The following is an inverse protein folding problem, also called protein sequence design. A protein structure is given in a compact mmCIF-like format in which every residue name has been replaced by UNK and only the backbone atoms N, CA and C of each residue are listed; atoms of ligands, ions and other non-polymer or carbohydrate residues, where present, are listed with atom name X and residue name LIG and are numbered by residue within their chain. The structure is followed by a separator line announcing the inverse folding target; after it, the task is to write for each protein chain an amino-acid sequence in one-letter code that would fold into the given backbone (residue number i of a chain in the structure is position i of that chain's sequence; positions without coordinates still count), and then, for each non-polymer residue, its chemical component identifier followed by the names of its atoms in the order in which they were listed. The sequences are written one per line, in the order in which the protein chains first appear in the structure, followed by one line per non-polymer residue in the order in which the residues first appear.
data_IF_970042705299
#
_entry.id   IF_970042705299
#
_cell.length_a   1.000
_cell.length_b   1.000
_cell.length_c   1.000
_cell.angle_alpha   90.00
_cell.angle_beta   90.00
_cell.angle_gamma   90.00
#
_symmetry.space_group_name_H-M   'P 1'
#
loop_
_entity.id
_entity.type
_entity.pdbx_description
1 polymer ?
#
# COMPACT_ATOMS: atom_id res chain seq x y z
N UNK A 1 -16.45 -6.38 26.80
CA UNK A 1 -16.71 -5.61 25.23
C UNK A 1 -16.50 -6.47 24.35
N UNK A 2 -18.00 -6.72 24.00
CA UNK A 2 -17.66 -7.72 22.55
C UNK A 2 -17.60 -6.57 21.59
N UNK A 3 -16.06 -6.70 20.95
CA UNK A 3 -15.79 -5.46 20.20
C UNK A 3 -16.32 -6.04 18.78
N UNK A 4 -17.71 -5.18 18.55
CA UNK A 4 -18.52 -5.17 17.35
C UNK A 4 -17.98 -4.43 16.57
N UNK A 5 -16.41 -3.77 16.54
CA UNK A 5 -15.76 -3.14 15.43
C UNK A 5 -15.70 -3.58 14.81
N UNK A 6 -15.86 -3.55 13.34
CA UNK A 6 -15.30 -4.55 11.64
C UNK A 6 -14.21 -3.72 11.54
N UNK A 7 -13.17 -4.46 11.77
CA UNK A 7 -11.88 -3.81 11.39
C UNK A 7 -11.29 -4.04 10.08
N UNK A 8 -11.45 -2.57 9.17
CA UNK A 8 -11.31 -2.40 7.64
C UNK A 8 -9.91 -1.53 7.25
N UNK A 9 -9.00 -1.75 8.66
CA UNK A 9 -7.51 -1.02 8.45
C UNK A 9 -6.66 -2.18 7.60
N UNK A 10 -5.37 -1.78 7.09
CA UNK A 10 -4.96 -2.77 6.55
C UNK A 10 -3.70 -2.53 6.28
N UNK A 11 -3.35 -3.31 5.28
CA UNK A 11 -1.84 -2.87 4.17
C UNK A 11 -2.43 -1.76 3.64
N UNK A 12 -1.22 -1.26 2.81
CA UNK A 12 -1.76 0.12 1.94
C UNK A 12 -2.27 -0.68 0.94
N UNK A 13 -3.70 -0.19 -0.16
CA UNK A 13 -4.40 -0.57 -1.23
C UNK A 13 -3.28 -0.70 -2.09
N UNK A 14 -2.35 -0.05 -2.02
CA UNK A 14 -2.04 0.15 -3.78
C UNK A 14 -0.82 -1.16 -3.39
N UNK A 15 -0.57 -1.81 -2.49
CA UNK A 15 0.45 -2.75 -2.26
C UNK A 15 -0.19 -4.01 -3.21
N UNK A 16 -1.72 -3.84 -3.30
CA UNK A 16 -2.26 -5.15 -3.63
C UNK A 16 -2.75 -4.81 -5.03
N UNK A 17 -3.16 -3.36 -5.31
CA UNK A 17 -3.41 -3.28 -6.64
C UNK A 17 -2.81 -1.88 -7.32
N UNK A 18 -1.99 -1.89 -8.33
CA UNK A 18 -1.06 -0.59 -8.53
C UNK A 18 -2.29 0.71 -8.61
N UNK A 19 -3.22 0.00 -9.69
CA UNK A 19 -4.38 1.46 -9.76
C UNK A 19 -4.23 2.69 -8.33
N UNK A 20 -4.05 1.97 -7.58
CA UNK A 20 -4.43 3.38 -6.34
C UNK A 20 -3.17 3.90 -6.59
N UNK A 21 -2.27 3.07 -6.51
CA UNK A 21 -0.75 4.07 -6.62
C UNK A 21 -0.60 4.92 -7.86
N UNK A 22 -1.29 5.03 -8.87
CA UNK A 22 -1.82 5.57 -9.90
C UNK A 22 -2.31 6.50 -9.40
N UNK A 23 -3.40 6.28 -9.02
CA UNK A 23 -4.87 7.32 -8.61
C UNK A 23 -3.83 8.49 -7.56
N UNK A 24 -2.70 7.98 -6.45
CA UNK A 24 -2.20 8.74 -5.31
C UNK A 24 -1.00 9.96 -6.16
N UNK A 25 -0.40 9.44 -7.23
CA UNK A 25 0.35 10.00 -7.96
C UNK A 25 -0.44 11.35 -9.07
N UNK A 26 -1.02 10.96 -9.58
CA UNK A 26 -1.97 11.86 -10.63
C UNK A 26 -2.86 12.72 -9.81
N UNK A 27 -3.23 12.35 -8.78
CA UNK A 27 -4.08 13.28 -7.80
C UNK A 27 -3.46 14.17 -7.34
N UNK A 28 -1.83 13.95 -7.07
CA UNK A 28 -0.76 15.00 -6.57
C UNK A 28 -0.32 15.92 -7.60
N UNK A 29 -0.52 15.16 -8.62
CA UNK A 29 0.40 16.28 -10.08
C UNK A 29 0.42 17.47 -10.36
N UNK A 30 1.00 18.13 -9.55
CA UNK A 30 0.68 19.71 -10.07
C UNK A 30 1.62 19.95 -11.24
N UNK A 31 1.46 19.28 -11.90
CA UNK A 31 2.13 19.68 -13.53
C UNK A 31 1.09 19.18 -14.40
N UNK A 32 0.19 18.72 -13.85
CA UNK A 32 -1.36 18.39 -15.04
C UNK A 32 -1.97 19.50 -15.53
N UNK A 33 -2.30 19.75 -16.49
CA UNK A 33 -3.13 20.62 -17.45
C UNK A 33 -4.46 19.67 -17.67
N UNK A 34 -5.47 19.86 -17.80
CA UNK A 34 -7.05 19.63 -17.93
C UNK A 34 -6.99 20.51 -19.31
N UNK A 35 -7.61 19.61 -20.59
CA UNK A 35 -8.07 20.23 -21.63
C UNK A 35 -9.03 21.27 -21.46
N UNK A 36 -9.55 21.88 -22.25
CA UNK A 36 -10.11 23.12 -22.06
C UNK A 36 -11.95 22.53 -21.72
N UNK A 37 -12.28 21.49 -22.58
CA UNK A 37 -13.33 20.31 -22.42
C UNK A 37 -13.64 19.76 -20.68
N UNK A 38 -12.86 19.40 -20.40
CA UNK A 38 -12.62 18.95 -19.05
C UNK A 38 -12.57 19.57 -18.19
N UNK A 39 -11.88 20.74 -18.24
CA UNK A 39 -11.79 22.03 -17.37
C UNK A 39 -13.55 22.91 -16.92
N UNK A 40 -13.93 22.76 -18.51
CA UNK A 40 -15.55 23.10 -18.55
C UNK A 40 -16.33 21.90 -17.68
N UNK A 41 -16.18 21.00 -17.82
CA UNK A 41 -16.75 19.59 -17.38
C UNK A 41 -17.10 19.73 -15.87
N UNK A 42 -15.38 20.29 -16.12
CA UNK A 42 -15.01 20.23 -13.73
C UNK A 42 -15.97 21.36 -13.33
N UNK A 43 -15.49 22.66 -14.01
CA UNK A 43 -16.22 23.75 -13.57
C UNK A 43 -17.89 23.84 -13.25
N UNK A 44 -18.72 23.06 -14.58
CA UNK A 44 -20.08 22.61 -13.93
C UNK A 44 -20.24 21.75 -12.74
N UNK A 45 -19.34 20.82 -12.81
CA UNK A 45 -19.86 19.57 -11.79
C UNK A 45 -19.78 20.56 -10.44
N UNK A 46 -18.47 21.29 -10.03
CA UNK A 46 -17.94 22.20 -8.72
C UNK A 46 -19.50 23.29 -8.65
N UNK A 47 -19.83 23.82 -10.08
CA UNK A 47 -21.07 24.49 -9.76
C UNK A 47 -22.56 23.94 -9.23
N UNK A 48 -22.47 23.22 -10.02
CA UNK A 48 -23.87 22.04 -9.14
C UNK A 48 -23.33 21.71 -7.88
N UNK A 49 -22.27 20.95 -7.29
CA UNK A 49 -22.07 20.66 -6.50
C UNK A 49 -22.27 21.23 -5.56
N UNK A 50 -21.95 22.71 -5.73
CA UNK A 50 -22.22 23.74 -4.45
C UNK A 50 -23.64 24.35 -4.62
N UNK A 51 -24.33 23.66 -5.25
CA UNK A 51 -25.79 24.05 -5.46
C UNK A 51 -26.65 23.57 -4.09
N UNK A 52 -27.38 24.20 -3.32
CA UNK A 52 -28.69 23.56 -2.28
C UNK A 52 -29.98 22.95 -3.36
N UNK A 53 -29.49 21.35 -2.76
CA UNK A 53 -31.08 20.54 -3.37
C UNK A 53 -31.77 20.72 -1.81
N UNK A 54 -32.80 20.04 -2.49
CA UNK A 54 -33.98 20.45 -1.77
C UNK A 54 -34.15 18.91 -1.57
N UNK A 55 -33.73 17.54 -2.36
CA UNK A 55 -34.26 16.11 -2.80
C UNK A 55 -32.69 15.38 -2.89
N UNK A 56 -32.24 14.80 -2.01
CA UNK A 56 -31.15 13.99 -2.48
C UNK A 56 -31.77 13.62 -3.74
N UNK A 57 -33.18 12.79 -4.55
CA UNK A 57 -32.53 12.19 -5.99
C UNK A 57 -32.14 13.28 -6.83
N UNK A 58 -33.30 14.48 -6.95
CA UNK A 58 -32.17 15.44 -7.57
C UNK A 58 -31.04 16.01 -7.93
N UNK A 59 -30.11 15.63 -6.80
CA UNK A 59 -28.56 15.85 -6.17
C UNK A 59 -28.02 15.03 -7.17
N UNK A 60 -28.63 13.68 -6.83
CA UNK A 60 -27.80 12.22 -7.52
C UNK A 60 -27.81 12.34 -8.81
N UNK A 61 -29.28 12.57 -9.73
CA UNK A 61 -29.71 12.42 -11.13
C UNK A 61 -28.58 13.75 -11.44
N UNK A 62 -28.94 14.71 -11.23
CA UNK A 62 -27.69 15.87 -11.90
C UNK A 62 -26.00 15.57 -11.58
N UNK A 63 -25.71 14.91 -10.77
CA UNK A 63 -24.03 15.39 -10.51
C UNK A 63 -24.33 13.80 -11.24
N UNK A 64 -24.74 12.38 -11.27
CA UNK A 64 -24.31 11.26 -12.30
C UNK A 64 -24.31 11.44 -13.33
N UNK A 65 -24.96 12.43 -13.99
CA UNK A 65 -24.88 13.04 -15.68
C UNK A 65 -23.49 13.58 -15.23
N UNK A 66 -23.28 14.41 -15.08
CA UNK A 66 -21.98 15.32 -14.70
C UNK A 66 -20.46 14.21 -14.90
N UNK A 67 -20.95 13.13 -14.22
CA UNK A 67 -20.06 12.23 -13.28
C UNK A 67 -19.82 11.22 -14.89
N UNK A 68 -20.91 11.26 -15.34
CA UNK A 68 -20.66 10.03 -16.43
C UNK A 68 -20.23 10.91 -17.92
N UNK A 69 -20.94 12.23 -18.23
CA UNK A 69 -19.67 13.08 -18.81
C UNK A 69 -18.02 13.09 -18.81
N UNK A 70 -17.85 13.55 -17.01
CA UNK A 70 -16.20 14.01 -17.21
C UNK A 70 -15.39 12.41 -17.13
N UNK A 71 -16.56 11.38 -16.89
CA UNK A 71 -15.75 10.03 -16.82
C UNK A 71 -15.77 9.13 -17.85
N UNK A 72 -16.45 9.51 -19.19
CA UNK A 72 -16.73 8.90 -20.21
C UNK A 72 -17.23 7.53 -20.36
N UNK A 73 -17.93 7.25 -19.03
CA UNK A 73 -18.50 6.14 -18.37
C UNK A 73 -20.04 6.43 -18.25
N UNK A 74 -20.79 5.57 -18.50
CA UNK A 74 -22.49 5.41 -18.09
C UNK A 74 -22.41 5.26 -16.47
N UNK A 75 -23.20 6.45 -15.62
CA UNK A 75 -23.23 5.59 -14.52
C UNK A 75 -24.95 5.02 -14.38
N UNK A 76 -24.74 3.83 -13.60
CA UNK A 76 -25.65 2.85 -13.44
C UNK A 76 -26.63 2.82 -12.03
N UNK A 77 -27.92 2.73 -12.21
CA UNK A 77 -28.82 2.63 -10.87
C UNK A 77 -28.91 1.21 -10.68
N UNK A 78 -27.98 0.57 -9.63
CA UNK A 78 -27.72 -0.66 -9.96
C UNK A 78 -28.02 -1.37 -8.62
N UNK A 79 -29.18 -1.89 -8.27
CA UNK A 79 -29.44 -2.25 -7.12
C UNK A 79 -28.24 -3.68 -6.57
N UNK A 80 -27.51 -3.60 -5.20
CA UNK A 80 -26.76 -4.65 -5.07
C UNK A 80 -26.93 -5.31 -4.07
N UNK A 81 -27.82 -6.29 -4.10
CA UNK A 81 -28.48 -7.21 -2.93
C UNK A 81 -29.02 -6.25 -2.23
N UNK A 82 -28.78 -5.93 -0.96
CA UNK A 82 -29.29 -4.75 0.14
C UNK A 82 -29.13 -3.85 0.34
N UNK A 83 -28.06 -3.56 -0.46
CA UNK A 83 -27.50 -1.87 -1.09
C UNK A 83 -28.02 -1.68 -2.65
N UNK A 84 -28.57 -0.26 -2.54
CA UNK A 84 -29.22 0.94 -3.30
C UNK A 84 -28.19 1.78 -3.46
N UNK A 85 -27.05 1.96 -4.10
CA UNK A 85 -26.14 3.27 -4.50
C UNK A 85 -26.86 4.02 -5.57
N UNK A 86 -26.26 5.18 -5.17
CA UNK A 86 -26.72 6.53 -6.34
C UNK A 86 -26.86 6.43 -7.24
N UNK A 87 -25.26 5.52 -7.98
CA UNK A 87 -24.40 5.43 -8.87
C UNK A 87 -23.49 4.07 -8.84
N UNK A 88 -23.28 3.30 -9.96
CA UNK A 88 -22.20 2.34 -9.90
C UNK A 88 -21.87 2.47 -11.70
N UNK A 89 -20.48 2.10 -11.90
CA UNK A 89 -19.43 2.55 -12.74
C UNK A 89 -19.29 0.70 -12.86
N UNK A 90 -19.53 0.09 -14.22
CA UNK A 90 -19.33 -1.20 -14.07
C UNK A 90 -18.29 -1.18 -15.29
N UNK A 91 -17.67 -2.60 -15.89
CA UNK A 91 -16.96 -3.04 -16.80
C UNK A 91 -17.56 -4.66 -17.36
N UNK A 92 -17.80 -5.12 -18.24
CA UNK A 92 -18.34 -6.40 -18.90
C UNK A 92 -16.34 -7.29 -18.41
N UNK A 93 -16.04 -7.49 -17.81
CA UNK A 93 -15.60 -8.63 -17.72
C UNK A 93 -15.54 -10.24 -19.15
N UNK A 94 -14.81 -10.27 -19.66
CA UNK A 94 -14.32 -11.52 -20.73
C UNK A 94 -14.25 -12.84 -20.73
N UNK A 95 -13.99 -13.83 -20.65
CA UNK A 95 -13.06 -15.01 -21.03
C UNK A 95 -13.63 -15.50 -21.85
N UNK A 96 -12.62 -16.65 -22.28
CA UNK A 96 -12.96 -18.16 -22.98
C UNK A 96 -13.35 -19.12 -22.05
N UNK A 97 -14.27 -20.35 -22.32
CA UNK A 97 -14.82 -21.21 -21.71
C UNK A 97 -15.12 -22.02 -22.46
N UNK A 98 -15.11 -24.00 -22.13
CA UNK A 98 -15.22 -24.51 -23.46
C UNK A 98 -16.50 -24.65 -24.06
N UNK A 99 -17.70 -23.71 -23.02
CA UNK A 99 -18.92 -23.61 -23.72
C UNK A 99 -19.21 -22.51 -24.64
N UNK A 100 -18.12 -21.69 -24.65
CA UNK A 100 -17.69 -20.38 -25.19
C UNK A 100 -17.73 -18.93 -24.28
N UNK A 101 -17.97 -17.62 -24.74
CA UNK A 101 -17.37 -16.32 -23.82
C UNK A 101 -18.34 -16.47 -23.04
N UNK A 102 -17.48 -16.36 -21.47
CA UNK A 102 -18.30 -15.97 -20.31
C UNK A 102 -18.42 -14.19 -19.84
N UNK A 103 -19.78 -13.75 -20.00
CA UNK A 103 -19.51 -12.08 -19.06
C UNK A 103 -19.56 -12.29 -18.09
N UNK A 104 -19.30 -11.02 -17.12
CA UNK A 104 -18.88 -10.49 -15.77
C UNK A 104 -19.24 -9.37 -15.72
N UNK A 105 -19.88 -9.29 -14.85
CA UNK A 105 -20.97 -7.69 -14.26
C UNK A 105 -19.11 -7.13 -13.21
N UNK A 106 -18.12 -6.23 -13.49
CA UNK A 106 -17.26 -6.13 -12.59
C UNK A 106 -17.02 -4.62 -12.31
N UNK A 107 -17.41 -4.50 -10.89
CA UNK A 107 -17.62 -2.57 -10.52
C UNK A 107 -15.92 -1.78 -10.48
N UNK A 108 -16.02 -0.89 -11.01
CA UNK A 108 -15.31 -0.01 -11.13
C UNK A 108 -15.21 0.83 -9.87
N UNK A 109 -16.31 1.49 -9.89
CA UNK A 109 -17.01 2.49 -8.67
C UNK A 109 -17.93 2.63 -8.26
N UNK A 110 -18.17 2.60 -6.97
CA UNK A 110 -19.69 2.45 -6.42
C UNK A 110 -19.58 4.12 -5.49
N UNK A 111 -20.98 4.93 -6.16
CA UNK A 111 -21.19 5.91 -5.87
C UNK A 111 -22.41 6.11 -5.17
N UNK A 112 -21.86 7.53 -4.14
CA UNK A 112 -23.40 7.57 -2.80
C UNK A 112 -23.32 9.26 -2.69
N UNK A 113 -23.91 9.71 -2.65
CA UNK A 113 -24.78 11.53 -2.68
C UNK A 113 -25.26 11.54 -1.37
N UNK A 114 -25.18 12.56 -1.05
CA UNK A 114 -26.10 12.87 0.09
C UNK A 114 -26.43 14.52 -0.30
N UNK A 115 -27.08 14.96 0.66
CA UNK A 115 -27.42 16.43 0.38
C UNK A 115 -26.49 16.97 1.02
N UNK A 116 -26.81 16.85 2.46
CA UNK A 116 -25.74 18.08 2.98
C UNK A 116 -25.32 16.84 3.94
N UNK A 117 -23.98 16.48 4.88
CA UNK A 117 -23.44 16.32 5.92
C UNK A 117 -24.60 15.53 6.65
N UNK A 118 -24.71 14.41 7.46
CA UNK A 118 -26.08 14.03 8.56
C UNK A 118 -27.46 13.72 7.61
N UNK A 119 -27.15 14.40 6.51
CA UNK A 119 -28.78 13.84 5.82
C UNK A 119 -28.69 12.52 5.69
N UNK A 120 -30.07 11.69 5.44
CA UNK A 120 -30.21 10.41 5.19
C UNK A 120 -29.76 9.14 5.93
N UNK A 121 -29.88 9.76 7.36
CA UNK A 121 -29.43 8.79 8.49
C UNK A 121 -28.48 7.83 8.45
N UNK A 122 -27.73 7.88 7.60
CA UNK A 122 -26.15 7.20 7.45
C UNK A 122 -24.83 7.77 6.90
N UNK A 123 -23.96 7.84 7.04
CA UNK A 123 -22.58 8.86 6.41
C UNK A 123 -22.69 7.74 4.64
N UNK A 124 -22.78 8.78 3.54
CA UNK A 124 -22.39 8.25 2.37
C UNK A 124 -21.70 7.45 1.95
N UNK A 125 -19.94 7.58 2.90
CA UNK A 125 -18.80 6.96 2.89
C UNK A 125 -19.51 5.19 3.37
N UNK A 126 -19.97 5.24 4.37
CA UNK A 126 -20.34 3.93 5.01
C UNK A 126 -21.18 3.18 4.19
N UNK A 127 -22.01 3.69 3.71
CA UNK A 127 -23.22 3.40 2.62
C UNK A 127 -22.38 2.77 1.19
N UNK A 128 -21.44 3.96 0.96
CA UNK A 128 -20.82 3.29 -0.12
C UNK A 128 -20.07 2.14 -0.11
N UNK A 129 -19.00 2.54 1.46
CA UNK A 129 -18.44 1.12 1.58
C UNK A 129 -19.06 -0.28 1.72
N UNK A 130 -20.50 -0.09 2.25
CA UNK A 130 -21.27 -1.58 2.08
C UNK A 130 -21.62 -1.91 1.20
N UNK A 131 -21.87 -1.26 0.08
CA UNK A 131 -22.30 -1.28 -1.27
C UNK A 131 -21.28 -1.95 -2.09
N UNK A 132 -20.03 -1.50 -1.71
CA UNK A 132 -18.65 -2.14 -2.74
C UNK A 132 -18.82 -3.84 -1.91
N UNK A 133 -18.52 -4.06 -0.51
CA UNK A 133 -18.94 -5.04 -0.03
C UNK A 133 -19.86 -6.15 -0.78
N UNK A 134 -21.45 -5.72 -0.56
CA UNK A 134 -22.27 -5.89 -1.24
C UNK A 134 -21.91 -6.60 -2.83
N UNK A 135 -22.01 -6.15 -3.28
CA UNK A 135 -21.32 -6.18 -4.94
C UNK A 135 -20.64 -7.90 -4.93
N UNK A 136 -20.04 -7.55 -4.19
CA UNK A 136 -18.75 -8.93 -4.48
C UNK A 136 -18.99 -10.21 -3.36
N UNK A 137 -20.05 -9.42 -2.63
CA UNK A 137 -20.86 -10.60 -1.81
C UNK A 137 -21.43 -11.35 -2.38
N UNK A 138 -22.49 -10.42 -3.34
CA UNK A 138 -24.00 -11.21 -4.30
C UNK A 138 -23.09 -11.77 -5.11
N UNK A 139 -21.72 -11.26 -6.18
CA UNK A 139 -21.40 -12.07 -6.83
C UNK A 139 -19.78 -13.33 -6.47
N UNK A 140 -20.50 -14.10 -5.37
CA UNK A 140 -19.74 -15.01 -4.66
C UNK A 140 -19.46 -15.82 -5.41
N UNK A 141 -17.55 -16.22 -5.60
CA UNK A 141 -17.38 -17.04 -6.46
C UNK A 141 -16.87 -16.69 -8.04
N UNK A 142 -17.29 -15.10 -8.00
CA UNK A 142 -17.05 -14.71 -9.74
C UNK A 142 -15.29 -14.72 -10.13
N UNK A 143 -15.14 -14.87 -11.51
CA UNK A 143 -13.83 -15.29 -11.83
C UNK A 143 -13.09 -14.13 -11.96
N UNK A 144 -14.06 -13.11 -11.49
CA UNK A 144 -12.87 -11.87 -11.34
C UNK A 144 -12.10 -11.39 -9.87
N UNK A 145 -13.24 -12.22 -8.74
CA UNK A 145 -12.87 -12.22 -7.54
C UNK A 145 -11.82 -13.61 -7.32
N UNK A 146 -11.99 -14.50 -8.02
CA UNK A 146 -10.62 -15.58 -7.83
C UNK A 146 -9.18 -14.81 -8.48
N UNK A 147 -9.53 -13.81 -9.43
CA UNK A 147 -8.42 -13.42 -9.91
C UNK A 147 -7.61 -12.48 -9.80
N UNK A 148 -8.21 -11.63 -8.94
CA UNK A 148 -7.50 -10.24 -8.56
C UNK A 148 -8.08 -9.67 -6.78
N UNK A 149 -7.61 -8.95 -6.05
CA UNK A 149 -8.26 -8.14 -5.14
C UNK A 149 -9.25 -7.48 -4.87
N UNK A 150 -10.44 -7.61 -5.83
CA UNK A 150 -11.37 -7.11 -6.24
C UNK A 150 -11.16 -5.88 -6.25
N UNK A 151 -10.48 -4.78 -6.52
CA UNK A 151 -9.77 -3.40 -6.82
C UNK A 151 -11.63 -2.61 -7.08
N UNK A 152 -12.13 -1.84 -6.30
CA UNK A 152 -12.68 -0.55 -6.37
C UNK A 152 -12.81 0.11 -5.75
N UNK A 153 -13.17 1.42 -6.24
CA UNK A 153 -13.29 3.20 -5.93
C UNK A 153 -14.76 3.15 -5.10
N UNK A 154 -14.70 3.69 -3.77
CA UNK A 154 -15.72 3.76 -3.51
C UNK A 154 -15.90 5.58 -3.58
N UNK A 155 -16.67 6.30 -4.06
CA UNK A 155 -16.78 7.45 -4.22
C UNK A 155 -18.20 8.13 -3.40
N UNK A 156 -18.12 8.79 -2.44
CA UNK A 156 -19.13 9.37 -1.50
C UNK A 156 -19.04 10.74 -1.57
N UNK A 157 -20.30 11.73 -1.40
CA UNK A 157 -20.24 12.86 -1.49
C UNK A 157 -21.42 13.51 -0.67
N UNK A 158 -20.99 14.26 0.49
CA UNK A 158 -22.15 14.86 1.47
C UNK A 158 -21.68 16.14 1.02
N UNK A 159 -23.16 16.77 0.27
CA UNK A 159 -22.88 18.08 -0.15
C UNK A 159 -22.08 18.16 -0.90
N UNK A 160 -20.81 19.44 -0.33
CA UNK A 160 -19.72 19.62 -1.43
C UNK A 160 -18.50 19.16 -1.03
N UNK A 161 -18.59 17.53 0.21
CA UNK A 161 -17.22 16.80 0.51
C UNK A 161 -17.16 15.73 -0.62
N UNK A 162 -16.05 15.43 -1.23
CA UNK A 162 -16.00 14.90 -2.04
C UNK A 162 -14.84 13.36 -1.24
N UNK A 163 -15.16 12.20 -1.00
CA UNK A 163 -14.73 11.37 -0.34
C UNK A 163 -14.24 10.27 -1.45
N UNK A 164 -13.27 9.72 -1.51
CA UNK A 164 -12.70 8.74 -2.23
C UNK A 164 -11.78 7.97 -1.50
N UNK A 165 -12.21 6.43 -1.70
CA UNK A 165 -11.83 5.40 -1.02
C UNK A 165 -11.13 3.95 -2.23
N UNK A 166 -9.83 3.81 -1.55
CA UNK A 166 -9.67 2.69 -2.52
C UNK A 166 -10.19 1.14 -1.98
N UNK A 167 -11.34 0.31 -2.54
CA UNK A 167 -11.45 -1.20 -1.49
C UNK A 167 -10.96 -2.21 -2.53
N UNK A 168 -9.93 -2.82 -1.37
CA UNK A 168 -9.91 -4.44 -1.76
C UNK A 168 -10.20 -5.36 -0.67
N UNK A 169 -10.73 -6.71 -1.35
CA UNK A 169 -10.45 -7.97 -0.76
C UNK A 169 -9.09 -8.91 -0.40
N UNK A 170 -8.84 -8.85 0.44
CA UNK A 170 -7.71 -9.70 0.88
C UNK A 170 -8.14 -11.21 1.86
N UNK A 171 -7.78 -11.06 2.81
CA UNK A 171 -8.94 -12.32 3.63
C UNK A 171 -10.11 -11.02 4.72
N UNK A 172 -9.89 -9.93 4.42
CA UNK A 172 -11.01 -9.38 4.81
C UNK A 172 -11.15 -7.81 4.11
N UNK A 173 -12.46 -7.28 3.84
CA UNK A 173 -12.13 -5.75 2.65
C UNK A 173 -10.87 -4.49 3.74
N UNK A 174 -10.32 -4.49 3.49
CA UNK A 174 -9.72 -2.81 3.29
C UNK A 174 -9.92 -2.32 2.83
N UNK A 175 -10.30 -1.06 3.09
CA UNK A 175 -11.05 0.12 3.04
C UNK A 175 -9.94 1.72 3.33
N UNK A 176 -9.36 2.06 2.22
CA UNK A 176 -8.23 3.31 2.71
C UNK A 176 -9.09 4.71 2.09
N UNK A 177 -8.82 5.54 2.35
CA UNK A 177 -9.21 7.10 1.50
C UNK A 177 -7.82 7.33 1.34
N UNK A 178 -7.99 7.33 -0.26
CA UNK A 178 -6.83 7.80 -1.26
C UNK A 178 -6.48 8.91 -1.71
N UNK A 179 -7.19 10.40 -0.87
CA UNK A 179 -7.07 11.55 -1.04
C UNK A 179 -7.30 12.61 0.30
N UNK A 180 -6.24 13.60 0.24
CA UNK A 180 -7.33 14.48 1.40
C UNK A 180 -8.79 14.90 0.57
N UNK A 181 -9.15 14.95 1.76
CA UNK A 181 -10.95 15.46 1.12
C UNK A 181 -10.94 16.36 0.52
N UNK A 182 -11.16 16.40 -1.09
CA UNK A 182 -11.44 17.67 -1.52
C UNK A 182 -12.92 18.72 -1.47
N UNK A 183 -13.11 19.69 -1.10
CA UNK A 183 -13.96 20.46 -1.39
C UNK A 183 -14.11 21.32 -2.53
N UNK A 184 -15.51 20.95 -2.95
CA UNK A 184 -15.79 21.19 -4.14
C UNK A 184 -16.67 22.24 -4.87
N UNK A 185 -17.13 23.13 -3.86
CA UNK A 185 -17.42 24.17 -3.81
C UNK A 185 -16.96 25.43 -4.15
N UNK A 186 -17.18 25.84 -5.12
CA UNK A 186 -16.83 27.17 -5.93
C UNK A 186 -17.08 28.31 -5.13
N UNK A 187 -15.92 29.25 -4.17
CA UNK A 187 -15.62 30.35 -3.43
C UNK A 187 -15.55 31.56 -4.81
N UNK A 188 -15.97 32.57 -4.75
CA UNK A 188 -16.56 33.67 -6.09
C UNK A 188 -14.77 33.68 -6.47
N UNK A 189 -15.37 34.70 -7.93
CA UNK A 189 -14.72 35.76 -8.42
C UNK A 189 -12.95 34.94 -8.32
N UNK A 190 -13.00 34.26 -8.69
CA UNK A 190 -11.71 33.62 -9.57
C UNK A 190 -10.79 32.11 -9.02
N UNK A 191 -11.53 31.11 -9.15
CA UNK A 191 -11.39 29.65 -8.15
C UNK A 191 -10.03 28.87 -9.07
N UNK A 192 -9.63 29.32 -10.44
CA UNK A 192 -8.85 28.69 -10.90
C UNK A 192 -7.91 27.55 -10.07
N UNK A 193 -7.41 27.52 -8.86
CA UNK A 193 -6.51 26.57 -8.24
C UNK A 193 -7.45 25.87 -7.72
N UNK A 194 -8.73 25.67 -7.34
CA UNK A 194 -9.51 25.19 -6.87
C UNK A 194 -9.97 24.17 -7.76
N UNK A 195 -10.62 24.48 -9.44
CA UNK A 195 -11.29 23.62 -10.20
C UNK A 195 -9.68 23.19 -10.83
N UNK A 196 -8.57 23.02 -10.53
CA UNK A 196 -7.91 22.91 -11.30
C UNK A 196 -7.01 21.40 -10.37
N UNK A 197 -7.76 21.50 -8.50
CA UNK A 197 -7.34 20.67 -8.25
C UNK A 197 -8.38 19.24 -7.82
N UNK A 198 -9.38 20.26 -8.06
CA UNK A 198 -10.66 19.01 -8.20
C UNK A 198 -10.85 18.40 -9.75
N UNK A 199 -10.25 18.83 -10.93
CA UNK A 199 -9.83 18.29 -12.40
C UNK A 199 -8.64 17.15 -12.12
N UNK A 200 -7.68 16.97 -11.36
CA UNK A 200 -6.94 16.54 -11.26
C UNK A 200 -7.16 15.16 -10.27
N UNK A 201 -8.29 15.06 -9.48
CA UNK A 201 -8.76 14.20 -8.57
C UNK A 201 -9.68 13.43 -9.47
N UNK A 202 -10.64 14.14 -10.40
CA UNK A 202 -11.01 13.69 -11.31
C UNK A 202 -10.30 13.39 -12.96
N UNK A 203 -9.73 13.20 -12.71
CA UNK A 203 -8.76 12.78 -13.92
C UNK A 203 -8.17 12.08 -13.39
N UNK A 204 -7.68 11.42 -12.11
CA UNK A 204 -7.20 10.60 -11.41
C UNK A 204 -8.14 9.24 -10.54
N UNK A 205 -8.97 9.53 -10.63
CA UNK A 205 -10.15 8.69 -11.31
C UNK A 205 -10.56 7.95 -12.60
N UNK A 206 -10.56 8.75 -13.20
CA UNK A 206 -10.90 8.06 -14.81
C UNK A 206 -9.60 7.29 -15.04
N UNK A 207 -8.66 7.94 -14.62
CA UNK A 207 -7.15 6.93 -14.93
C UNK A 207 -6.65 5.71 -14.14
N UNK A 208 -7.74 5.77 -13.37
CA UNK A 208 -7.54 4.58 -12.13
C UNK A 208 -8.78 3.44 -12.83
N UNK A 209 -9.69 3.89 -12.77
CA UNK A 209 -10.95 3.08 -13.47
C UNK A 209 -10.70 2.56 -14.74
N UNK A 210 -10.04 3.13 -15.38
CA UNK A 210 -9.27 2.89 -16.69
C UNK A 210 -8.29 1.68 -16.51
N UNK A 211 -6.74 2.18 -15.59
CA UNK A 211 -6.17 1.05 -15.66
C UNK A 211 -6.76 -0.09 -14.59
N UNK A 212 -7.49 -0.18 -14.03
CA UNK A 212 -8.13 -1.21 -12.75
C UNK A 212 -8.97 -2.00 -14.33
N UNK A 213 -9.57 -1.81 -15.11
CA UNK A 213 -10.37 -2.30 -16.14
C UNK A 213 -9.22 -3.31 -17.08
N UNK A 214 -8.70 -2.47 -17.60
CA UNK A 214 -7.40 -2.96 -18.52
C UNK A 214 -6.00 -3.60 -17.97
N UNK A 215 -6.55 -3.85 -16.35
CA UNK A 215 -5.52 -5.06 -15.91
C UNK A 215 -6.69 -6.02 -15.35
N UNK A 216 -7.55 -6.23 -15.14
CA UNK A 216 -8.82 -7.05 -15.16
C UNK A 216 -8.82 -8.33 -16.43
N UNK A 217 -8.92 -7.29 -17.82
CA UNK A 217 -8.79 -7.53 -18.59
C UNK A 217 -7.07 -8.83 -19.44
N UNK A 218 -6.30 -8.05 -19.05
CA UNK A 218 -4.99 -8.83 -18.99
C UNK A 218 -5.27 -9.82 -18.55
N UNK A 219 -5.27 -9.89 -17.09
CA UNK A 219 -5.89 -10.98 -16.38
C UNK A 219 -6.49 -12.46 -16.78
N UNK A 220 -7.19 -11.77 -17.04
CA UNK A 220 -8.88 -12.75 -18.02
C UNK A 220 -8.05 -14.05 -18.97
N UNK A 221 -7.06 -13.09 -19.79
CA UNK A 221 -7.09 -13.28 -21.45
C UNK A 221 -5.46 -14.10 -21.08
N UNK A 222 -4.74 -14.22 -19.87
CA UNK A 222 -3.08 -14.71 -19.76
C UNK A 222 -3.29 -16.43 -19.16
N UNK A 223 -4.56 -17.04 -18.78
CA UNK A 223 -5.00 -18.10 -18.23
C UNK A 223 -5.66 -18.35 -17.24
N UNK A 224 -6.20 -19.78 -16.93
CA UNK A 224 -6.64 -20.26 -15.54
C UNK A 224 -5.73 -20.46 -14.95
N UNK A 225 -5.59 -19.32 -13.71
CA UNK A 225 -4.09 -19.66 -12.83
C UNK A 225 -4.67 -21.02 -11.99
N UNK A 226 -3.66 -21.27 -11.27
CA UNK A 226 -3.60 -22.65 -10.69
C UNK A 226 -4.67 -22.53 -9.50
N UNK A 227 -5.85 -23.61 -8.87
CA UNK A 227 -6.78 -23.62 -8.69
C UNK A 227 -6.17 -23.21 -6.86
N UNK A 228 -4.96 -23.11 -6.58
CA UNK A 228 -4.20 -22.40 -5.51
C UNK A 228 -4.46 -21.20 -5.04
N UNK A 229 -3.90 -19.93 -6.38
CA UNK A 229 -3.47 -19.08 -6.35
C UNK A 229 -4.71 -18.09 -5.71
N UNK A 230 -3.94 -17.49 -4.46
CA UNK A 230 -5.17 -16.66 -3.60
C UNK A 230 -4.23 -15.41 -3.94
N UNK A 231 -4.81 -14.22 -5.04
CA UNK A 231 -4.67 -13.39 -5.09
C UNK A 231 -4.45 -12.09 -3.71
N UNK A 232 -5.81 -12.62 -2.80
CA UNK A 232 -6.02 -12.03 -1.65
C UNK A 232 -4.25 -11.69 -0.80
N UNK A 233 -3.19 -12.33 -0.88
CA UNK A 233 -2.09 -12.51 -0.04
C UNK A 233 -0.62 -11.50 -0.33
N UNK A 234 -0.63 -11.47 -1.81
CA UNK A 234 0.56 -11.30 -2.74
C UNK A 234 0.59 -9.98 -3.39
N UNK A 235 2.05 -9.03 -2.81
CA UNK A 235 1.83 -7.71 -3.69
C UNK A 235 1.91 -7.74 -5.32
N UNK A 236 1.73 -7.05 -5.79
CA UNK A 236 1.26 -6.33 -7.02
C UNK A 236 2.33 -6.65 -7.51
N UNK A 237 3.53 -5.43 -7.11
CA UNK A 237 5.14 -5.46 -7.72
C UNK A 237 5.98 -6.64 -7.85
N UNK A 238 5.82 -7.73 -8.88
CA UNK A 238 6.94 -8.26 -9.66
C UNK A 238 7.92 -7.80 -10.41
N UNK A 239 8.31 -7.07 -10.46
CA UNK A 239 9.10 -6.29 -11.71
C UNK A 239 9.98 -5.04 -10.71
N UNK A 240 11.51 -5.30 -10.41
CA UNK A 240 12.26 -4.13 -9.89
C UNK A 240 13.63 -4.20 -10.55
N UNK A 241 14.40 -2.86 -10.74
CA UNK A 241 15.87 -3.00 -10.52
C UNK A 241 16.22 -3.91 -12.02
N UNK A 242 15.63 -4.20 -12.96
CA UNK A 242 15.88 -4.74 -14.26
C UNK A 242 15.74 -6.26 -13.67
N UNK A 243 14.68 -6.90 -12.73
CA UNK A 243 14.11 -8.20 -12.55
C UNK A 243 13.13 -8.66 -12.36
N UNK A 244 12.61 -9.82 -11.97
CA UNK A 244 11.37 -10.19 -12.16
C UNK A 244 11.08 -11.21 -11.28
N UNK A 245 10.28 -11.28 -10.28
CA UNK A 245 10.20 -11.95 -9.11
C UNK A 245 8.56 -12.96 -9.23
N UNK A 246 8.77 -14.06 -8.53
CA UNK A 246 7.75 -14.78 -8.24
C UNK A 246 7.03 -14.80 -6.09
N UNK A 247 6.43 -14.34 -5.66
CA UNK A 247 5.88 -14.44 -4.59
C UNK A 247 5.85 -15.53 -3.99
N UNK A 248 6.93 -16.12 -3.11
CA UNK A 248 6.96 -17.69 -2.50
C UNK A 248 5.84 -17.90 -1.00
N UNK A 249 6.68 -16.34 -0.24
CA UNK A 249 5.60 -16.68 1.26
C UNK A 249 5.82 -15.54 1.93
N UNK A 250 4.48 -14.95 2.63
CA UNK A 250 4.84 -13.67 3.71
C UNK A 250 5.43 -14.15 4.91
N UNK A 251 6.37 -13.43 4.99
CA UNK A 251 7.52 -13.79 6.18
C UNK A 251 7.08 -12.81 7.64
N UNK A 252 6.53 -13.39 8.55
CA UNK A 252 5.96 -13.29 9.87
C UNK A 252 5.09 -12.65 9.52
N UNK A 253 4.03 -11.76 10.73
CA UNK A 253 2.73 -11.30 10.45
C UNK A 253 2.58 -10.41 9.26
N UNK A 254 1.51 -10.23 8.83
CA UNK A 254 1.14 -9.91 7.35
C UNK A 254 1.18 -8.37 7.66
N UNK A 255 0.97 -7.68 8.71
CA UNK A 255 1.33 -6.05 8.70
C UNK A 255 3.18 -5.76 8.68
N UNK A 256 3.87 -6.96 8.57
CA UNK A 256 5.03 -6.45 8.49
C UNK A 256 5.90 -6.30 6.75
N UNK A 257 4.61 -6.33 6.08
CA UNK A 257 4.94 -6.17 4.61
C UNK A 257 6.48 -6.93 4.22
N UNK A 258 6.36 -8.18 4.55
CA UNK A 258 7.92 -8.64 4.48
C UNK A 258 7.85 -10.19 3.93
N UNK A 259 8.07 -10.37 2.73
CA UNK A 259 7.89 -11.69 1.48
C UNK A 259 9.25 -12.09 1.29
N UNK A 260 8.97 -13.67 0.96
CA UNK A 260 10.01 -14.21 0.36
C UNK A 260 9.61 -14.37 -1.37
N UNK A 261 10.82 -14.41 -2.00
CA UNK A 261 10.23 -14.36 -3.67
C UNK A 261 11.52 -15.31 -4.67
N UNK A 262 11.34 -15.84 -5.33
CA UNK A 262 11.62 -16.46 -6.43
C UNK A 262 12.33 -15.34 -7.60
N UNK A 263 13.55 -15.36 -8.07
CA UNK A 263 13.81 -14.31 -8.75
C UNK A 263 13.74 -15.19 -10.21
N UNK A 264 12.70 -14.82 -11.26
CA UNK A 264 12.14 -15.41 -12.55
C UNK A 264 13.29 -15.27 -13.65
N UNK A 265 13.86 -13.79 -13.56
CA UNK A 265 14.59 -13.20 -14.46
C UNK A 265 15.39 -12.51 -13.94
N UNK A 266 16.53 -11.99 -14.28
CA UNK A 266 17.48 -10.97 -14.16
C UNK A 266 18.31 -10.68 -15.68
N UNK A 267 18.25 -9.38 -15.77
CA UNK A 267 18.90 -8.18 -16.82
C UNK A 267 20.76 -8.02 -16.23
N UNK A 268 20.94 -8.23 -14.89
CA UNK A 268 22.29 -7.74 -14.12
C UNK A 268 23.09 -9.08 -14.87
N UNK A 269 24.27 -8.93 -14.44
CA UNK A 269 25.34 -10.10 -14.81
C UNK A 269 25.83 -11.04 -13.92
N UNK A 270 25.41 -12.59 -14.31
CA UNK A 270 25.76 -12.98 -13.31
C UNK A 270 26.68 -12.92 -12.24
N UNK A 271 26.55 -13.82 -10.79
CA UNK A 271 26.56 -13.68 -9.42
C UNK A 271 26.12 -12.59 -8.93
N UNK A 272 25.29 -11.09 -9.26
CA UNK A 272 24.58 -10.34 -8.41
C UNK A 272 23.02 -10.65 -8.07
N UNK A 273 22.62 -11.16 -9.11
CA UNK A 273 21.03 -11.76 -9.41
C UNK A 273 20.88 -12.45 -10.16
N UNK A 274 20.32 -13.91 -10.19
CA UNK A 274 20.61 -14.83 -11.00
C UNK A 274 18.87 -15.45 -10.96
N UNK A 275 18.19 -16.02 -12.03
CA UNK A 275 17.45 -16.74 -12.20
C UNK A 275 17.25 -18.07 -11.05
N UNK A 276 16.18 -18.34 -10.17
CA UNK A 276 15.58 -19.50 -9.29
C UNK A 276 16.52 -18.84 -7.87
N UNK A 277 17.32 -17.71 -8.18
CA UNK A 277 17.77 -17.01 -6.53
C UNK A 277 16.77 -16.70 -5.94
N UNK A 278 16.16 -17.22 -4.50
CA UNK A 278 15.62 -16.83 -3.27
C UNK A 278 15.86 -15.37 -2.59
N UNK A 279 14.88 -14.15 -2.69
CA UNK A 279 15.33 -13.30 -2.18
C UNK A 279 14.31 -12.73 -1.18
N UNK A 280 14.29 -11.73 -0.36
CA UNK A 280 13.86 -10.98 0.77
C UNK A 280 13.09 -9.94 0.00
N UNK A 281 11.91 -9.52 -0.18
CA UNK A 281 11.53 -8.57 -0.43
C UNK A 281 10.59 -7.71 0.37
N UNK A 282 10.89 -6.39 1.19
CA UNK A 282 9.92 -5.98 1.61
C UNK A 282 9.27 -4.05 1.15
N UNK A 283 8.91 -4.28 2.00
CA UNK A 283 7.39 -2.73 1.88
C UNK A 283 7.93 -1.93 2.81
N UNK A 284 8.14 -0.69 2.91
CA UNK A 284 7.94 0.23 3.72
C UNK A 284 7.76 2.11 3.70
N UNK A 285 7.30 2.64 4.29
CA UNK A 285 7.13 4.20 3.59
C UNK A 285 9.00 4.53 3.35
N UNK A 286 9.50 4.40 4.31
CA UNK A 286 10.76 4.80 4.18
C UNK A 286 12.10 3.59 4.63
N UNK A 287 13.06 4.60 4.31
CA UNK A 287 14.44 3.14 4.05
C UNK A 287 15.58 3.76 4.45
N UNK A 288 16.33 3.21 5.38
CA UNK A 288 17.82 3.55 5.30
C UNK A 288 19.03 2.46 4.68
N UNK A 289 18.73 3.25 3.04
CA UNK A 289 19.50 2.59 2.18
C UNK A 289 20.62 2.62 2.26
N UNK A 290 21.37 4.09 2.69
CA UNK A 290 22.97 4.64 2.93
C UNK A 290 23.32 3.34 3.82
N UNK A 291 23.02 3.65 5.00
CA UNK A 291 23.16 2.86 6.75
C UNK A 291 23.50 0.80 6.25
N UNK A 292 22.31 0.62 5.38
CA UNK A 292 22.09 -0.68 5.03
C UNK A 292 23.09 -1.11 4.01
N UNK A 293 23.67 -0.41 3.00
CA UNK A 293 24.40 -0.43 2.24
C UNK A 293 26.00 -0.33 2.63
N UNK A 294 26.56 0.62 4.06
CA UNK A 294 27.61 0.58 4.69
C UNK A 294 27.74 -0.79 5.72
N UNK A 295 26.74 -1.47 6.19
CA UNK A 295 26.77 -2.50 6.74
C UNK A 295 27.09 -3.66 6.03
N UNK A 296 26.22 -4.06 4.79
CA UNK A 296 26.00 -5.31 3.66
C UNK A 296 27.46 -5.30 2.83
N UNK A 297 28.39 -3.83 2.73
CA UNK A 297 29.47 -3.94 2.31
C UNK A 297 30.35 -4.36 3.40
N UNK A 298 30.34 -4.24 4.52
CA UNK A 298 31.17 -5.18 5.45
C UNK A 298 30.50 -6.66 5.98
N UNK A 299 29.56 -7.12 5.31
CA UNK A 299 29.34 -8.56 5.41
C UNK A 299 28.51 -8.29 6.93
N UNK A 300 28.12 -7.41 7.75
CA UNK A 300 27.09 -6.81 8.63
C UNK A 300 25.55 -6.78 8.36
N UNK A 301 25.00 -6.89 7.29
CA UNK A 301 24.07 -7.17 6.87
C UNK A 301 23.76 -8.03 5.66
N UNK A 302 22.90 -8.29 4.96
CA UNK A 302 22.24 -8.73 3.87
C UNK A 302 22.32 -7.87 2.69
N UNK A 303 23.01 -8.71 1.83
CA UNK A 303 23.26 -7.09 0.15
C UNK A 303 22.15 -6.93 0.08
N UNK A 304 21.80 -5.64 -0.36
CA UNK A 304 20.75 -5.08 -1.03
C UNK A 304 20.84 -4.91 -2.01
N UNK A 305 20.12 -5.39 -2.66
CA UNK A 305 19.38 -5.85 -4.39
C UNK A 305 18.69 -4.81 -5.00
N UNK A 306 17.98 -4.14 -4.48
CA UNK A 306 17.07 -2.93 -4.91
C UNK A 306 16.54 -2.33 -3.76
N UNK A 307 16.64 -0.96 -3.73
CA UNK A 307 15.76 -0.16 -3.24
C UNK A 307 15.13 1.45 -3.88
N UNK A 308 14.10 1.36 -3.93
CA UNK A 308 13.03 2.15 -4.85
C UNK A 308 11.61 2.08 -4.55
N UNK A 309 11.05 2.89 -6.01
CA UNK A 309 9.49 2.73 -6.12
C UNK A 309 9.51 1.34 -6.49
N UNK A 310 8.54 0.88 -6.17
CA UNK A 310 7.22 -0.25 -6.64
C UNK A 310 7.42 -0.31 -8.16
N UNK A 311 6.59 1.02 -8.53
CA UNK A 311 5.80 1.22 -9.52
C UNK A 311 6.10 1.93 -10.76
N UNK A 312 8.14 1.92 -10.71
CA UNK A 312 8.51 2.71 -12.22
C UNK A 312 8.10 3.43 -13.33
N UNK A 313 7.11 1.98 -13.74
CA UNK A 313 6.36 2.05 -14.99
C UNK A 313 5.33 2.50 -14.88
N UNK A 314 4.44 2.50 -14.19
CA UNK A 314 2.90 3.11 -14.41
C UNK A 314 2.94 4.46 -13.20
N UNK A 315 3.71 4.61 -12.26
CA UNK A 315 3.30 5.51 -11.43
C UNK A 315 4.64 6.07 -10.79
N UNK A 316 5.77 6.78 -11.80
CA UNK A 316 6.98 7.69 -11.50
C UNK A 316 7.47 7.74 -10.38
N UNK A 317 6.58 8.59 -9.80
CA UNK A 317 6.49 9.84 -9.05
C UNK A 317 5.58 9.39 -7.31
N UNK A 318 5.43 7.98 -7.32
CA UNK A 318 4.80 7.23 -6.28
C UNK A 318 5.68 7.04 -5.20
N UNK A 319 5.19 8.14 -3.97
CA UNK A 319 6.39 7.89 -2.88
C UNK A 319 5.44 7.10 -1.82
N UNK A 320 4.08 6.34 -2.14
CA UNK A 320 3.63 6.47 -0.60
C UNK A 320 3.99 4.61 0.19
N UNK A 321 4.74 3.81 -1.12
CA UNK A 321 5.89 2.99 -0.58
C UNK A 321 6.76 2.74 -1.36
N UNK A 322 8.25 2.48 -0.66
CA UNK A 322 9.44 1.73 -0.82
C UNK A 322 9.56 0.47 -1.23
N UNK A 323 10.14 -0.38 -2.48
CA UNK A 323 10.11 -1.64 -2.42
C UNK A 323 11.49 -1.87 -2.11
N UNK A 324 12.30 -2.55 -1.30
CA UNK A 324 13.18 -3.01 -0.84
C UNK A 324 13.76 -4.99 -1.11
N UNK A 325 14.02 -4.81 -1.78
CA UNK A 325 14.79 -6.08 -2.03
C UNK A 325 16.46 -6.77 -1.55
N UNK A 326 16.12 -7.71 -0.97
CA UNK A 326 17.71 -7.97 -0.33
C UNK A 326 17.94 -9.51 -0.26
N UNK A 327 19.13 -9.73 -0.44
CA UNK A 327 19.74 -11.49 -0.13
C UNK A 327 19.04 -12.10 1.42
N UNK A 328 18.48 -13.13 1.19
CA UNK A 328 18.10 -14.50 2.29
C UNK A 328 19.48 -14.59 3.28
N UNK A 329 19.54 -13.74 4.08
CA UNK A 329 20.35 -14.79 5.45
C UNK A 329 20.58 -15.53 5.85
N UNK A 330 21.71 -16.49 5.33
CA UNK A 330 21.87 -17.54 5.52
C UNK A 330 21.64 -18.26 7.29
N UNK A 331 20.84 -19.06 7.38
CA UNK A 331 20.12 -19.31 8.35
C UNK A 331 18.62 -19.18 8.89
N UNK A 332 18.05 -17.80 8.21
CA UNK A 332 16.54 -17.69 8.64
C UNK A 332 15.69 -19.02 8.16
N UNK A 333 15.67 -19.60 9.10
CA UNK A 333 14.28 -20.48 9.07
C UNK A 333 13.05 -19.49 8.69
N UNK A 334 12.24 -20.45 8.01
CA UNK A 334 10.91 -19.36 7.50
C UNK A 334 9.84 -19.82 8.72
N UNK A 335 10.13 -20.52 9.69
CA UNK A 335 8.97 -20.43 11.04
C UNK A 335 9.73 -19.53 12.13
N UNK A 336 9.10 -18.76 12.82
CA UNK A 336 9.54 -17.93 14.34
C UNK A 336 9.57 -18.94 15.33
N UNK A 337 10.36 -19.86 14.89
CA UNK A 337 9.86 -21.02 16.28
C UNK A 337 10.96 -20.70 17.10
N UNK A 338 10.33 -20.08 18.49
CA UNK A 338 10.82 -20.25 19.74
C UNK A 338 12.40 -19.35 19.56
N UNK A 339 12.77 -17.92 20.20
CA UNK A 339 13.97 -17.88 20.34
C UNK A 339 14.44 -18.76 21.63
N UNK A 340 15.43 -18.91 21.32
CA UNK A 340 16.50 -19.78 22.14
C UNK A 340 16.71 -19.10 23.28
N UNK A 341 16.52 -19.96 24.49
CA UNK A 341 16.72 -19.26 25.69
C UNK A 341 17.86 -19.50 26.07
N UNK A 342 19.15 -19.86 25.00
CA UNK A 342 20.40 -20.06 25.77
C UNK A 342 20.58 -18.68 25.72
N UNK A 343 21.67 -18.78 26.70
CA UNK A 343 22.33 -16.92 27.01
C UNK A 343 23.28 -16.81 25.79
N UNK A 344 22.85 -15.30 25.63
CA UNK A 344 23.96 -14.55 24.45
C UNK A 344 25.22 -14.61 24.78
N UNK A 345 26.20 -15.62 23.59
CA UNK A 345 27.86 -15.56 24.04
C UNK A 345 27.90 -13.93 24.10
N UNK A 346 29.13 -14.12 25.15
CA UNK A 346 30.04 -12.49 25.14
C UNK A 346 30.23 -12.13 23.60
N UNK A 347 31.43 -13.09 22.59
CA UNK A 347 31.42 -13.20 21.74
C UNK A 347 30.06 -12.38 20.49
N UNK A 348 28.81 -13.04 20.52
CA UNK A 348 27.62 -12.45 20.03
C UNK A 348 27.42 -11.26 20.01
N UNK A 349 27.67 -10.60 21.27
CA UNK A 349 27.19 -9.19 21.92
C UNK A 349 28.40 -8.85 21.34
N UNK A 350 29.64 -9.00 21.12
CA UNK A 350 30.59 -7.90 21.22
C UNK A 350 30.32 -7.82 18.93
N UNK A 351 30.48 -9.32 18.74
CA UNK A 351 29.73 -8.75 17.11
C UNK A 351 28.38 -7.45 16.91
N UNK A 352 27.51 -7.53 17.63
CA UNK A 352 26.66 -6.96 17.64
C UNK A 352 26.75 -5.39 17.84
N UNK A 353 27.45 -4.94 18.94
CA UNK A 353 28.23 -3.63 19.38
C UNK A 353 29.18 -3.58 18.24
N UNK A 354 29.95 -4.65 17.72
CA UNK A 354 31.02 -3.98 16.63
C UNK A 354 30.03 -3.11 15.45
N UNK A 355 28.94 -4.23 15.00
CA UNK A 355 28.10 -3.93 13.78
C UNK A 355 27.50 -2.22 13.77
N UNK A 356 26.89 -1.87 15.09
CA UNK A 356 26.14 -0.75 15.15
C UNK A 356 27.56 0.39 15.52
N UNK A 357 28.69 0.02 16.21
CA UNK A 357 29.59 1.34 16.16
C UNK A 357 30.11 1.67 14.52
N UNK A 358 29.73 0.42 13.49
CA UNK A 358 30.41 0.73 12.23
C UNK A 358 29.02 1.88 11.85
N UNK A 359 27.72 1.54 12.18
CA UNK A 359 26.73 2.46 11.34
C UNK A 359 27.54 4.20 12.06
N UNK A 360 27.64 3.93 13.85
CA UNK A 360 27.82 5.18 14.36
C UNK A 360 28.92 6.07 13.99
N UNK A 361 30.23 5.10 13.84
CA UNK A 361 31.57 6.08 13.29
C UNK A 361 30.92 6.85 11.74
N UNK A 362 29.81 6.27 11.13
CA UNK A 362 29.34 6.62 9.51
C UNK A 362 28.58 7.18 9.47
N UNK A 363 28.33 8.31 11.28
CA UNK A 363 27.01 9.11 11.29
C UNK A 363 25.82 8.66 11.52
N UNK A 364 25.58 7.44 11.51
CA UNK A 364 24.38 6.82 11.09
C UNK A 364 23.81 6.12 12.92
N UNK A 365 22.22 6.45 13.09
CA UNK A 365 21.34 5.99 14.05
C UNK A 365 20.98 5.06 13.35
N UNK A 366 20.77 3.61 13.98
CA UNK A 366 19.66 2.76 13.23
C UNK A 366 18.09 2.42 13.63
N UNK A 367 18.38 3.18 15.09
CA UNK A 367 17.14 3.56 15.96
C UNK A 367 16.17 2.18 15.88
N UNK A 368 15.87 0.82 16.07
CA UNK A 368 15.48 -0.31 15.89
C UNK A 368 16.41 -1.77 16.68
N UNK A 369 17.32 -1.47 17.22
CA UNK A 369 18.56 -2.54 17.87
C UNK A 369 17.67 -3.46 18.50
N UNK A 370 17.36 -4.59 18.22
CA UNK A 370 16.24 -5.86 19.11
C UNK A 370 17.09 -6.57 18.54
N UNK A 371 16.94 -7.93 19.40
CA UNK A 371 16.30 -9.31 19.46
C UNK A 371 16.08 -9.50 18.25
N UNK A 372 14.69 -9.22 17.71
CA UNK A 372 14.52 -9.28 16.31
C UNK A 372 14.88 -8.73 15.01
N UNK A 373 15.98 -7.61 15.30
CA UNK A 373 16.79 -7.23 14.12
C UNK A 373 18.28 -7.89 13.44
N UNK A 374 18.48 -8.66 14.24
CA UNK A 374 19.51 -9.65 14.61
C UNK A 374 19.65 -10.88 14.11
N UNK A 375 19.67 -11.63 12.55
CA UNK A 375 20.12 -12.73 12.68
C UNK A 375 21.75 -13.36 12.55
N UNK A 376 21.70 -14.69 13.18
CA UNK A 376 23.15 -14.96 13.83
C UNK A 376 23.15 -16.07 12.22
N UNK A 377 23.99 -16.05 11.94
CA UNK A 377 24.88 -16.25 10.73
C UNK A 377 25.10 -17.49 11.75
N UNK A 378 25.40 -18.90 10.57
CA UNK A 378 26.10 -20.21 10.51
C UNK A 378 27.59 -19.71 10.20
N UNK A 379 28.26 -20.51 11.51
CA UNK A 379 29.64 -20.35 11.09
C UNK A 379 30.54 -20.81 11.98
N UNK A 380 31.71 -21.17 12.35
CA UNK A 380 32.74 -21.36 13.20
C UNK A 380 32.33 -20.29 14.61
N UNK A 381 32.21 -21.13 16.03
CA UNK A 381 31.93 -20.27 16.93
C UNK A 381 30.43 -19.00 16.47
N UNK A 382 29.74 -18.95 15.79
CA UNK A 382 28.51 -18.57 15.47
C UNK A 382 28.70 -17.18 15.84
N UNK A 383 29.14 -16.52 15.59
CA UNK A 383 30.28 -15.04 15.76
C UNK A 383 29.31 -14.12 14.94
N UNK A 384 29.84 -14.37 13.86
CA UNK A 384 28.63 -13.57 12.42
C UNK A 384 27.62 -13.25 12.65
N UNK A 385 27.20 -12.49 12.08
CA UNK A 385 25.71 -11.65 12.32
C UNK A 385 25.08 -10.91 10.93
N UNK A 386 24.17 -11.19 10.55
CA UNK A 386 22.98 -10.11 9.79
C UNK A 386 22.28 -8.89 10.76
N UNK A 387 22.60 -7.60 10.72
CA UNK A 387 21.74 -6.94 11.08
C UNK A 387 20.83 -6.53 9.72
N UNK A 388 19.15 -6.11 10.75
CA UNK A 388 18.15 -5.94 9.38
C UNK A 388 17.21 -4.92 10.09
N UNK A 389 16.09 -4.40 9.55
CA UNK A 389 15.24 -3.78 9.39
C UNK A 389 15.67 -2.30 9.74
N UNK A 390 16.17 -1.43 8.63
CA UNK A 390 16.75 -0.12 8.19
C UNK A 390 15.80 1.08 8.11
N UNK A 391 14.50 0.77 8.43
CA UNK A 391 13.50 1.59 8.07
C UNK A 391 13.75 2.82 9.19
N UNK A 392 13.75 2.58 10.72
CA UNK A 392 14.53 3.31 11.16
C UNK A 392 15.72 4.03 11.58
N UNK A 393 16.44 3.35 10.40
CA UNK A 393 17.84 4.07 10.15
C UNK A 393 18.47 5.40 9.69
N UNK A 394 19.32 6.03 10.00
CA UNK A 394 19.28 7.09 9.03
C UNK A 394 20.41 8.18 10.03
N UNK A 395 21.10 9.35 9.53
CA UNK A 395 22.10 10.33 10.17
C UNK A 395 21.06 10.72 11.07
N UNK A 396 22.13 10.52 11.76
CA UNK A 396 21.39 11.19 13.59
C UNK A 396 21.18 12.86 13.31
N UNK A 397 20.20 12.73 14.11
CA UNK A 397 19.16 14.03 14.06
C UNK A 397 18.12 14.60 13.02
N UNK A 398 18.19 13.29 11.66
CA UNK A 398 17.56 13.61 10.50
C UNK A 398 16.25 12.39 10.55
N UNK A 399 16.46 11.51 10.73
CA UNK A 399 14.99 10.31 10.60
C UNK A 399 14.52 10.40 12.16
N UNK A 400 13.27 10.40 11.90
CA UNK A 400 12.37 10.36 12.99
C UNK A 400 11.92 9.02 13.28
N UNK A 401 11.10 8.90 14.51
CA UNK A 401 10.04 7.32 15.00
C UNK A 401 9.07 8.23 13.78
N UNK A 402 8.28 6.91 13.40
CA UNK A 402 7.03 7.20 13.14
C UNK A 402 6.08 7.12 14.18
N UNK A 403 4.68 7.41 14.31
CA UNK A 403 3.60 7.45 14.91
C UNK A 403 3.60 6.43 15.46
N UNK A 404 3.82 5.16 14.97
CA UNK A 404 3.26 3.92 15.24
C UNK A 404 5.51 3.40 15.60
N UNK A 405 5.41 3.67 17.31
CA UNK A 405 6.63 2.78 17.62
C UNK A 405 6.95 1.29 17.15
N UNK A 406 8.03 1.12 16.69
CA UNK A 406 8.62 -0.03 16.41
C UNK A 406 8.15 -1.14 17.82
N UNK A 407 8.49 -2.21 17.58
CA UNK A 407 7.88 -3.62 18.83
C UNK A 407 8.81 -3.02 19.64
N UNK A 408 8.80 -3.08 21.15
CA UNK A 408 10.07 -2.95 22.18
C UNK A 408 9.65 -4.07 22.90
N UNK A 409 11.17 -4.91 22.89
CA UNK A 409 11.05 -5.76 23.64
C UNK A 409 10.31 -5.61 25.14
N UNK A 410 9.65 -6.26 25.78
CA UNK A 410 8.83 -5.83 27.06
C UNK A 410 9.11 -5.95 28.23
N UNK A 411 10.61 -6.20 28.30
CA UNK A 411 11.56 -6.26 29.24
C UNK A 411 12.65 -5.00 29.36
N UNK A 412 12.55 -3.97 28.37
CA UNK A 412 13.51 -2.85 28.54
C UNK A 412 12.94 -1.72 28.18
N UNK A 413 12.78 -0.90 29.30
CA UNK A 413 12.03 0.14 29.14
C UNK A 413 12.89 1.38 27.94
N UNK A 414 12.17 1.99 27.20
CA UNK A 414 12.42 2.91 26.32
C UNK A 414 13.37 4.10 26.69
N UNK A 415 14.05 3.94 26.17
CA UNK A 415 14.82 5.33 26.41
C UNK A 415 14.46 6.80 26.53
N UNK A 416 14.90 8.02 27.24
CA UNK A 416 14.48 9.34 26.62
C UNK A 416 14.38 9.57 25.29
N UNK A 417 13.31 10.33 25.01
CA UNK A 417 13.50 10.85 23.83
C UNK A 417 12.95 9.75 22.65
N UNK A 418 12.60 8.56 23.37
CA UNK A 418 11.65 7.58 22.17
C UNK A 418 10.05 7.54 21.95
N UNK A 419 9.69 8.52 21.33
CA UNK A 419 8.62 8.91 21.34
C UNK A 419 8.06 9.41 19.63
N UNK A 420 7.16 9.38 19.43
CA UNK A 420 5.93 9.03 17.77
C UNK A 420 6.81 11.09 17.37
N UNK A 421 6.93 10.87 16.18
CA UNK A 421 7.83 11.98 15.58
C UNK A 421 9.10 12.57 16.09
N UNK A 422 9.81 11.96 17.54
CA UNK A 422 11.19 12.39 17.43
C UNK A 422 11.86 11.53 17.05
N UNK A 423 13.47 12.38 17.07
CA UNK A 423 14.38 11.96 15.99
C UNK A 423 14.89 10.96 16.64
N UNK A 424 15.58 9.97 15.70
CA UNK A 424 16.21 8.48 15.92
C UNK A 424 17.88 9.06 16.32
N UNK A 425 18.15 8.86 17.69
CA UNK A 425 19.63 8.91 18.34
C UNK A 425 20.33 7.89 18.16
N UNK A 426 21.82 8.14 18.45
CA UNK A 426 22.84 7.09 19.19
C UNK A 426 22.57 6.53 19.96
N UNK A 427 22.36 7.34 21.27
CA UNK A 427 22.68 7.31 22.24
C UNK A 427 20.98 6.31 22.67
N UNK A 428 19.70 6.30 21.65
CA UNK A 428 18.58 5.22 22.10
C UNK A 428 19.08 3.56 21.03
N UNK A 429 20.13 3.47 20.45
CA UNK A 429 20.86 2.37 19.84
C UNK A 429 21.67 1.52 21.18
N UNK A 430 22.40 2.53 21.49
CA UNK A 430 23.94 2.37 22.72
C UNK A 430 22.46 1.99 24.44
N UNK A 431 21.62 2.37 24.17
CA UNK A 431 20.52 1.93 25.56
C UNK A 431 20.31 0.04 24.81
N UNK A 432 19.77 0.22 24.06
CA UNK A 432 19.06 -1.17 23.82
C UNK A 432 20.33 -2.27 23.53
N UNK A 433 21.63 -1.98 23.39
CA UNK A 433 22.73 -2.65 23.27
C UNK A 433 23.17 -2.93 24.81
N UNK A 434 23.14 -1.89 25.26
CA UNK A 434 23.53 -2.22 27.00
C UNK A 434 22.82 -3.10 27.70
N UNK A 435 21.44 -3.20 27.60
CA UNK A 435 20.22 -3.74 28.08
C UNK A 435 19.88 -5.18 27.32
N UNK A 436 20.15 -5.35 26.00
CA UNK A 436 19.56 -6.63 25.34
C UNK A 436 21.13 -7.62 25.10
N UNK A 437 22.28 -7.26 24.99
CA UNK A 437 23.25 -7.29 24.38
C UNK A 437 24.58 -7.16 25.69
N UNK A 438 24.67 -7.34 26.78
CA UNK A 438 25.46 -7.28 27.71
C UNK A 438 27.26 -7.63 27.24
N UNK A 439 27.89 -6.70 27.06
CA UNK A 439 29.12 -7.14 27.68
C UNK A 439 29.97 -7.87 28.84
N UNK A 440 29.45 -8.93 29.20
CA UNK A 440 29.98 -9.43 30.36
C UNK A 440 31.51 -9.94 30.23
#
# INVERSE_FOLDING_TARGET
MNNNEKNTRGVPVALHSPSFALFQTLAEDQSFVPDAEFLHLTYQFMRKSSAIFLKEQERAEELSKLFSDIFGRTILDLQIGRANPDGSIVFNLVWEEEQGPVHETVPLAVIEFKVEPGSGGCDAGVQALAAVEQFWENSFRSRAQKMSCCPTLAIAMDGPWLRIYGCIWTDRWIFQPLAAVPYTAIASNLPIRDILSVARVLHALRATMHDIESRAQKLAATSPRPPHFRPEMWPAPTRCGGFELEYAACLGLRWRLTYSALVLSSDHPEGVIWQGKMVVVRFTEQYGKEPHEILAKKGLAPRLLYCGNPYVDIAPEYAGLTMVVMERSPGSAASPDKPSEAPLSPTFCASVHAAVKELHKAGYAHGNVTTKTIIRLPGPRNTKIHLLNFELAGEEGKTYYSVELPWRPEKVPAPEGVSPLRLVTKEHDLHFLQHLFPRK
#
